data_IF_127227739718
#
_entry.id   IF_127227739718
#
_cell.length_a   1.000
_cell.length_b   1.000
_cell.length_c   1.000
_cell.angle_alpha   90.00
_cell.angle_beta   90.00
_cell.angle_gamma   90.00
#
_symmetry.space_group_name_H-M   'P 1'
#
loop_
_entity.id
_entity.type
_entity.pdbx_description
1 polymer ?
#
# COMPACT_ATOMS: atom_id res chain seq x y z
N UNK A 1 43.43 -39.25 -60.29
CA UNK A 1 43.10 -39.62 -58.98
C UNK A 1 42.41 -37.99 -58.15
N UNK A 2 41.69 -37.63 -59.06
CA UNK A 2 42.01 -36.32 -58.18
C UNK A 2 40.00 -35.89 -58.27
N UNK A 3 39.12 -36.69 -57.98
CA UNK A 3 37.27 -35.96 -57.86
C UNK A 3 37.27 -36.57 -56.49
N UNK A 4 37.03 -36.10 -55.75
CA UNK A 4 36.75 -36.74 -54.25
C UNK A 4 36.57 -35.94 -53.08
N UNK A 5 37.82 -34.67 -52.67
CA UNK A 5 37.62 -33.48 -51.93
C UNK A 5 36.88 -32.24 -51.53
N UNK A 6 35.99 -31.98 -52.71
CA UNK A 6 35.51 -30.73 -52.83
C UNK A 6 33.81 -31.30 -52.40
N UNK A 7 33.30 -31.93 -52.67
CA UNK A 7 32.05 -32.35 -52.31
C UNK A 7 31.86 -32.91 -50.87
N UNK A 8 32.92 -32.81 -50.09
CA UNK A 8 33.26 -33.53 -48.46
C UNK A 8 32.86 -32.24 -47.74
N UNK A 9 33.41 -31.27 -48.17
CA UNK A 9 33.78 -30.07 -47.24
C UNK A 9 32.36 -29.40 -47.55
N UNK A 10 31.59 -29.24 -49.14
CA UNK A 10 30.44 -28.53 -48.88
C UNK A 10 29.46 -29.19 -47.72
N UNK A 11 29.32 -30.64 -48.12
CA UNK A 11 28.56 -32.01 -46.84
C UNK A 11 28.73 -31.05 -45.23
N UNK A 12 29.85 -30.82 -45.03
CA UNK A 12 30.20 -30.83 -43.65
C UNK A 12 29.79 -29.08 -42.86
N UNK A 13 29.75 -28.07 -44.25
CA UNK A 13 29.55 -26.76 -43.99
C UNK A 13 27.55 -26.71 -43.91
N UNK A 14 26.95 -27.48 -45.02
CA UNK A 14 25.90 -27.52 -45.01
C UNK A 14 25.04 -28.34 -43.34
N UNK A 15 25.80 -29.50 -43.32
CA UNK A 15 25.67 -29.59 -41.94
C UNK A 15 25.57 -29.51 -40.33
N UNK A 16 26.88 -28.68 -40.78
CA UNK A 16 27.14 -27.60 -39.68
C UNK A 16 26.19 -26.25 -39.56
N UNK A 17 25.66 -25.72 -40.51
CA UNK A 17 24.78 -24.89 -40.79
C UNK A 17 23.12 -25.00 -40.63
N UNK A 18 22.72 -25.75 -40.75
CA UNK A 18 21.79 -26.86 -40.11
C UNK A 18 21.79 -27.39 -38.86
N UNK A 19 22.45 -27.60 -38.38
CA UNK A 19 22.79 -27.72 -36.85
C UNK A 19 22.57 -26.50 -35.93
N UNK A 20 23.39 -25.46 -36.70
CA UNK A 20 23.67 -24.42 -36.32
C UNK A 20 22.20 -23.43 -35.94
N UNK A 21 21.01 -23.74 -36.70
CA UNK A 21 19.91 -23.40 -36.99
C UNK A 21 18.53 -23.55 -36.30
N UNK A 22 19.10 -25.55 -35.97
CA UNK A 22 18.20 -26.26 -35.25
C UNK A 22 18.11 -25.99 -33.77
N UNK A 23 19.98 -25.24 -33.43
CA UNK A 23 20.22 -24.94 -31.85
C UNK A 23 19.01 -24.03 -31.81
N UNK A 24 19.50 -22.84 -32.86
CA UNK A 24 18.81 -21.61 -32.83
C UNK A 24 17.61 -21.61 -32.46
N UNK A 25 16.44 -22.32 -33.50
CA UNK A 25 15.41 -22.94 -33.32
C UNK A 25 14.81 -23.57 -32.03
N UNK A 26 15.47 -24.25 -31.36
CA UNK A 26 15.59 -24.91 -30.05
C UNK A 26 15.63 -24.17 -29.20
N UNK A 27 16.65 -23.60 -29.18
CA UNK A 27 16.71 -21.93 -28.26
C UNK A 27 15.71 -20.83 -28.05
N UNK A 28 15.18 -20.64 -29.20
CA UNK A 28 14.11 -19.62 -29.05
C UNK A 28 12.89 -20.46 -28.64
N UNK A 29 12.09 -21.53 -28.81
CA UNK A 29 10.84 -22.45 -28.35
C UNK A 29 11.33 -22.24 -27.10
N UNK A 30 12.58 -22.70 -26.36
CA UNK A 30 12.34 -22.78 -24.94
C UNK A 30 12.82 -21.28 -24.50
N UNK A 31 12.93 -20.18 -25.05
CA UNK A 31 12.90 -18.68 -24.80
C UNK A 31 11.49 -18.00 -24.80
N UNK A 32 10.80 -18.80 -25.67
CA UNK A 32 9.43 -18.45 -25.86
C UNK A 32 8.27 -19.36 -24.33
N UNK A 33 8.43 -20.17 -25.11
CA UNK A 33 7.94 -21.12 -23.32
C UNK A 33 8.17 -20.73 -22.35
N UNK A 34 9.45 -19.92 -21.78
CA UNK A 34 9.98 -19.62 -20.41
C UNK A 34 8.95 -18.21 -20.32
N UNK A 35 8.85 -17.62 -21.63
CA UNK A 35 8.27 -16.34 -21.30
C UNK A 35 7.26 -16.39 -21.26
N UNK A 36 5.81 -17.15 -21.94
CA UNK A 36 5.08 -17.71 -21.69
C UNK A 36 4.44 -18.18 -20.35
N UNK A 37 5.11 -18.93 -19.85
CA UNK A 37 5.15 -19.42 -18.70
C UNK A 37 5.27 -18.21 -17.25
N UNK A 38 6.43 -17.26 -17.78
CA UNK A 38 6.47 -15.75 -16.92
C UNK A 38 4.90 -14.79 -17.00
N UNK A 39 4.86 -14.79 -18.15
CA UNK A 39 3.78 -13.96 -18.82
C UNK A 39 2.64 -14.03 -18.18
N UNK A 40 2.11 -15.23 -17.59
CA UNK A 40 0.53 -15.61 -16.88
C UNK A 40 0.74 -15.43 -15.57
N UNK A 41 2.11 -15.59 -15.13
CA UNK A 41 2.11 -15.26 -13.31
C UNK A 41 2.20 -13.39 -13.17
N UNK A 42 2.90 -12.97 -14.41
CA UNK A 42 2.93 -11.39 -14.33
C UNK A 42 1.95 -10.98 -14.47
N UNK A 43 0.82 -11.54 -15.48
CA UNK A 43 -0.48 -11.33 -16.25
C UNK A 43 -1.51 -11.26 -14.87
N UNK A 44 -1.58 -12.37 -14.26
CA UNK A 44 -2.22 -12.40 -12.68
C UNK A 44 -2.00 -11.06 -11.85
N UNK A 45 -0.66 -10.78 -11.53
CA UNK A 45 -0.76 -10.02 -11.22
C UNK A 45 -0.93 -8.20 -11.24
N UNK A 46 -1.16 -8.16 -12.63
CA UNK A 46 -1.44 -6.85 -13.46
C UNK A 46 -2.92 -6.90 -13.21
N UNK A 47 -3.54 -8.10 -13.37
CA UNK A 47 -5.31 -8.15 -13.17
C UNK A 47 -5.36 -8.12 -11.95
N UNK A 48 -5.17 -8.26 -10.88
CA UNK A 48 -4.81 -7.69 -9.31
C UNK A 48 -4.77 -6.76 -9.08
N UNK A 49 -3.78 -5.73 -9.52
CA UNK A 49 -3.35 -4.62 -9.43
C UNK A 49 -4.67 -3.70 -10.59
N UNK A 50 -5.35 -4.02 -11.51
CA UNK A 50 -6.06 -3.13 -12.30
C UNK A 50 -7.63 -3.59 -11.58
N UNK A 51 -7.72 -4.71 -10.53
CA UNK A 51 -8.82 -4.60 -9.67
C UNK A 51 -8.96 -4.16 -8.82
N UNK A 52 -8.06 -3.81 -8.15
CA UNK A 52 -7.54 -3.11 -7.18
C UNK A 52 -7.90 -1.53 -7.02
N UNK A 53 -7.16 -0.97 -7.93
CA UNK A 53 -7.26 0.32 -8.77
C UNK A 53 -8.87 0.77 -8.80
N UNK A 54 -9.31 0.12 -9.84
CA UNK A 54 -10.96 0.01 -10.20
C UNK A 54 -11.94 0.34 -8.97
N UNK A 55 -11.56 -0.95 -8.09
CA UNK A 55 -12.31 -0.83 -7.31
C UNK A 55 -12.01 0.28 -6.11
N UNK A 56 -10.93 0.72 -6.25
CA UNK A 56 -10.80 2.32 -5.20
C UNK A 56 -11.26 3.20 -5.72
N UNK A 57 -11.06 3.20 -7.24
CA UNK A 57 -11.93 4.24 -7.39
C UNK A 57 -13.49 4.41 -7.56
N UNK A 58 -13.83 3.01 -7.74
CA UNK A 58 -16.18 2.94 -7.11
C UNK A 58 -15.82 3.46 -6.04
N UNK A 59 -15.07 3.23 -4.79
CA UNK A 59 -15.32 3.51 -3.87
C UNK A 59 -14.78 4.86 -3.50
N UNK A 60 -14.43 5.81 -3.93
CA UNK A 60 -14.04 7.22 -3.80
C UNK A 60 -15.40 7.62 -4.47
N UNK A 61 -16.03 7.15 -5.54
CA UNK A 61 -17.28 7.95 -6.52
C UNK A 61 -18.18 7.27 -5.55
N UNK A 62 -18.22 6.41 -4.69
CA UNK A 62 -19.85 6.32 -4.19
C UNK A 62 -19.31 6.99 -2.92
N UNK A 63 -18.31 6.74 -2.12
CA UNK A 63 -18.30 7.67 -0.90
C UNK A 63 -18.02 9.14 -0.39
N UNK A 64 -17.17 9.68 -1.95
CA UNK A 64 -16.74 11.09 -0.94
C UNK A 64 -17.73 11.90 -0.91
N UNK A 65 -18.91 11.87 -2.31
CA UNK A 65 -19.68 12.97 -1.76
C UNK A 65 -20.33 13.37 -0.73
N UNK A 66 -20.61 11.73 -0.35
CA UNK A 66 -21.29 11.81 1.40
C UNK A 66 -20.43 12.24 2.69
N UNK A 67 -19.03 12.01 2.04
CA UNK A 67 -18.20 12.30 3.15
C UNK A 67 -18.36 13.87 2.70
N UNK A 68 -17.95 14.59 1.72
CA UNK A 68 -17.84 16.26 1.57
C UNK A 68 -19.08 16.79 2.27
N UNK A 69 -20.33 16.21 1.66
CA UNK A 69 -21.55 16.82 2.69
C UNK A 69 -21.42 16.81 4.75
N UNK A 70 -21.03 15.49 4.89
CA UNK A 70 -20.93 15.86 6.28
C UNK A 70 -20.38 16.48 6.90
N UNK A 71 -18.87 16.54 6.13
CA UNK A 71 -17.38 17.69 6.51
C UNK A 71 -18.20 19.33 6.10
N UNK A 72 -18.99 19.39 5.37
CA UNK A 72 -19.36 20.84 5.15
C UNK A 72 -20.70 21.07 6.97
N UNK A 73 -21.47 20.40 6.93
CA UNK A 73 -22.28 20.12 7.96
C UNK A 73 -21.50 20.53 9.21
N UNK A 74 -20.29 19.50 9.37
CA UNK A 74 -19.40 19.52 10.86
C UNK A 74 -18.80 21.18 10.75
N UNK A 75 -18.08 21.65 9.83
CA UNK A 75 -17.41 23.00 9.65
C UNK A 75 -18.65 24.43 10.06
N UNK A 76 -19.75 23.84 9.40
CA UNK A 76 -21.09 25.24 9.57
C UNK A 76 -21.42 25.32 11.17
N UNK A 77 -21.81 24.13 11.82
CA UNK A 77 -21.94 23.64 13.31
C UNK A 77 -20.87 24.03 14.03
N UNK A 78 -19.47 23.84 13.96
CA UNK A 78 -18.35 24.31 14.41
C UNK A 78 -18.21 25.91 14.48
N UNK A 79 -18.29 26.75 13.04
CA UNK A 79 -18.43 28.10 12.89
C UNK A 79 -19.56 28.79 13.85
N UNK A 80 -21.09 28.00 13.73
CA UNK A 80 -22.04 28.92 14.54
C UNK A 80 -21.90 28.91 16.11
N UNK A 81 -21.21 27.72 16.66
CA UNK A 81 -20.86 27.34 18.20
C UNK A 81 -19.85 28.28 18.48
N UNK A 82 -18.52 28.47 17.49
CA UNK A 82 -17.78 29.03 17.73
C UNK A 82 -18.14 30.68 17.77
N UNK A 83 -18.95 31.01 16.93
CA UNK A 83 -19.64 32.62 16.86
C UNK A 83 -20.33 32.72 18.31
N UNK A 84 -21.66 31.67 18.45
CA UNK A 84 -22.03 32.23 19.60
C UNK A 84 -20.94 32.23 20.66
N UNK A 85 -19.85 31.18 21.24
CA UNK A 85 -18.86 31.47 21.81
C UNK A 85 -18.43 33.01 22.07
N UNK A 86 -18.14 34.16 21.06
CA UNK A 86 -17.22 34.94 21.25
C UNK A 86 -18.24 36.01 21.03
N UNK A 87 -19.25 35.78 20.78
CA UNK A 87 -20.37 36.75 21.20
C UNK A 87 -20.51 36.76 22.50
N UNK A 88 -21.00 35.52 23.03
CA UNK A 88 -21.39 35.92 24.51
C UNK A 88 -20.29 36.35 25.00
N UNK A 89 -19.11 36.07 25.28
CA UNK A 89 -18.20 36.61 25.90
C UNK A 89 -18.14 38.01 25.37
N UNK A 90 -18.45 38.58 24.61
CA UNK A 90 -17.59 39.76 23.62
C UNK A 90 -18.97 40.56 24.32
N UNK A 91 -20.47 40.31 24.39
CA UNK A 91 -21.37 41.25 24.94
C UNK A 91 -21.92 41.02 26.22
N UNK A 92 -20.92 40.54 27.06
CA UNK A 92 -21.75 40.18 28.75
C UNK A 92 -20.85 41.19 29.25
N UNK A 93 -21.85 42.05 29.55
CA UNK A 93 -21.29 43.15 30.52
C UNK A 93 -21.28 43.00 31.89
N UNK A 94 -21.67 42.09 32.49
CA UNK A 94 -21.32 41.87 33.77
C UNK A 94 -20.31 40.99 34.65
N UNK A 95 -19.19 41.28 34.94
CA UNK A 95 -18.03 40.89 35.44
C UNK A 95 -18.39 39.71 36.11
N UNK A 96 -19.55 39.53 37.41
CA UNK A 96 -19.44 38.80 38.20
C UNK A 96 -20.11 37.69 38.19
N UNK A 97 -20.78 37.38 36.76
CA UNK A 97 -20.86 35.60 36.20
C UNK A 97 -20.49 35.55 35.07
N UNK A 98 -19.09 36.35 34.68
CA UNK A 98 -18.56 35.98 33.02
C UNK A 98 -17.75 34.59 33.50
N UNK A 99 -16.65 34.81 34.71
CA UNK A 99 -16.26 32.78 35.07
C UNK A 99 -17.57 31.69 34.77
N UNK A 100 -18.76 31.92 35.06
CA UNK A 100 -19.90 31.01 34.94
C UNK A 100 -20.10 30.67 33.46
N UNK A 101 -20.60 31.91 32.91
CA UNK A 101 -20.43 32.34 31.17
C UNK A 101 -19.47 31.33 30.48
N UNK A 102 -18.47 31.88 30.25
CA UNK A 102 -17.27 31.29 29.90
C UNK A 102 -17.22 30.29 29.87
N UNK A 103 -17.72 29.15 31.69
CA UNK A 103 -17.45 27.87 31.42
C UNK A 103 -18.48 27.08 31.12
N UNK A 104 -19.32 27.42 30.68
CA UNK A 104 -20.60 26.66 30.36
C UNK A 104 -20.40 26.58 28.90
N UNK A 105 -20.43 28.28 28.08
CA UNK A 105 -20.07 28.21 26.73
C UNK A 105 -19.11 27.82 26.00
N UNK A 106 -17.70 27.95 26.95
CA UNK A 106 -16.44 26.61 26.26
C UNK A 106 -17.02 25.47 26.15
N UNK A 107 -17.58 24.65 27.30
CA UNK A 107 -18.06 23.36 27.32
C UNK A 107 -18.88 23.07 26.10
N UNK A 108 -19.46 23.94 25.60
CA UNK A 108 -20.74 23.29 24.74
C UNK A 108 -19.55 23.69 23.08
N UNK A 109 -19.23 24.89 23.06
CA UNK A 109 -17.82 24.88 21.71
C UNK A 109 -17.03 23.79 22.03
N UNK A 110 -16.67 22.95 22.96
CA UNK A 110 -15.59 22.73 22.73
C UNK A 110 -16.16 20.73 23.12
N UNK A 111 -17.51 20.24 23.23
CA UNK A 111 -17.88 19.22 22.70
C UNK A 111 -18.28 19.25 20.78
N UNK A 112 -18.40 20.30 20.34
CA UNK A 112 -18.49 20.29 19.02
C UNK A 112 -17.58 20.45 18.50
N UNK A 113 -15.92 20.92 18.83
CA UNK A 113 -15.06 20.67 18.54
C UNK A 113 -14.41 19.18 18.57
N UNK A 114 -14.93 18.72 19.46
CA UNK A 114 -14.24 17.21 19.98
C UNK A 114 -15.11 16.66 19.02
N UNK A 115 -16.47 16.56 18.44
CA UNK A 115 -17.14 15.52 17.83
C UNK A 115 -16.61 15.77 16.28
N UNK A 116 -16.59 17.07 15.91
CA UNK A 116 -15.99 17.61 14.29
C UNK A 116 -14.51 17.00 14.07
N UNK A 117 -13.63 17.15 15.25
CA UNK A 117 -11.99 16.40 15.63
C UNK A 117 -12.06 14.92 15.18
N UNK A 118 -13.10 13.98 15.99
CA UNK A 118 -13.63 12.48 15.77
C UNK A 118 -13.93 12.06 14.58
N UNK A 119 -14.65 13.04 14.18
CA UNK A 119 -15.30 13.28 12.80
C UNK A 119 -13.82 12.86 11.32
N UNK A 120 -12.73 13.50 11.80
CA UNK A 120 -11.74 14.21 10.90
C UNK A 120 -11.71 15.37 10.57
N UNK A 121 -12.32 16.56 10.84
CA UNK A 121 -12.37 17.34 10.31
C UNK A 121 -11.04 18.53 11.29
N UNK A 122 -9.85 18.64 10.34
CA UNK A 122 -8.86 19.27 11.07
C UNK A 122 -9.38 20.72 11.28
N UNK A 123 -9.12 20.50 12.61
CA UNK A 123 -9.70 21.92 13.38
C UNK A 123 -8.70 23.42 12.94
N UNK A 124 -7.22 22.95 12.95
CA UNK A 124 -6.19 24.57 12.74
C UNK A 124 -6.88 24.87 10.92
N UNK A 125 -7.16 23.89 9.88
CA UNK A 125 -7.64 24.57 8.71
C UNK A 125 -9.49 25.41 9.39
N UNK A 126 -9.91 25.37 9.83
CA UNK A 126 -11.02 26.41 10.75
C UNK A 126 -10.99 27.21 11.14
N UNK A 127 -10.08 27.74 11.63
CA UNK A 127 -9.22 28.84 12.65
C UNK A 127 -8.32 30.00 11.13
N UNK A 128 -7.87 29.32 10.18
CA UNK A 128 -7.14 30.17 9.37
C UNK A 128 -8.51 31.02 8.61
N UNK A 129 -9.51 30.27 8.28
CA UNK A 129 -10.75 30.97 7.35
C UNK A 129 -10.92 31.94 8.34
N UNK A 130 -11.22 32.43 9.34
CA UNK A 130 -11.84 33.55 10.18
C UNK A 130 -10.46 35.00 9.38
N UNK A 131 -9.54 34.83 9.55
CA UNK A 131 -8.63 35.56 9.89
C UNK A 131 -8.65 36.65 8.21
N UNK A 132 -9.84 35.65 7.34
CA UNK A 132 -9.67 36.12 6.06
C UNK A 132 -11.01 36.55 5.18
N UNK A 133 -11.59 37.50 6.80
CA UNK A 133 -12.98 38.28 6.84
C UNK A 133 -13.34 39.00 5.64
N UNK A 134 -11.81 39.36 5.08
CA UNK A 134 -12.24 40.98 3.96
C UNK A 134 -12.02 40.17 2.19
N UNK A 135 -12.18 38.77 1.60
CA UNK A 135 -12.33 38.30 0.54
C UNK A 135 -13.32 37.65 0.39
N UNK A 136 -13.45 37.93 -0.80
CA UNK A 136 -14.73 37.81 -1.59
C UNK A 136 -15.07 35.88 -1.12
N UNK A 137 -16.19 35.45 -1.06
CA UNK A 137 -16.43 33.80 -0.78
C UNK A 137 -15.86 32.82 -1.27
N UNK A 138 -15.66 33.59 -2.76
CA UNK A 138 -15.11 32.49 -3.93
C UNK A 138 -13.72 32.32 -4.03
N UNK A 139 -12.80 32.13 -3.36
CA UNK A 139 -11.58 32.39 -3.58
C UNK A 139 -10.86 31.33 -2.43
N UNK A 140 -11.73 31.18 -1.04
CA UNK A 140 -10.71 30.01 -0.74
C UNK A 140 -10.49 28.41 -0.94
N UNK A 141 -9.36 28.13 -0.75
CA UNK A 141 -9.12 27.02 -1.27
C UNK A 141 -10.10 25.70 -0.53
N UNK A 142 -10.61 25.00 -1.14
CA UNK A 142 -11.16 23.44 0.17
C UNK A 142 -10.16 22.59 0.19
N UNK A 143 -9.26 23.12 1.53
CA UNK A 143 -8.41 22.20 2.01
C UNK A 143 -8.87 21.41 2.72
N UNK A 144 -9.90 20.45 2.40
CA UNK A 144 -10.65 19.41 3.17
C UNK A 144 -9.57 18.01 2.98
N UNK A 145 -8.79 17.30 3.52
CA UNK A 145 -8.26 16.27 3.57
C UNK A 145 -8.83 15.70 3.54
N UNK A 146 -9.49 14.97 2.16
CA UNK A 146 -10.59 14.25 1.53
C UNK A 146 -9.43 12.80 1.90
N UNK A 147 -10.92 12.14 2.95
CA UNK A 147 -10.26 10.84 3.35
C UNK A 147 -10.49 10.06 2.15
N UNK A 148 -11.09 10.00 1.34
CA UNK A 148 -11.26 9.22 0.27
C UNK A 148 -10.68 10.14 -1.11
N UNK A 149 -9.41 10.44 -0.97
CA UNK A 149 -8.27 10.67 -2.10
C UNK A 149 -7.89 9.65 -2.85
N UNK A 150 -7.71 9.55 -4.38
CA UNK A 150 -7.51 8.80 -5.31
C UNK A 150 -6.74 7.69 -4.66
N UNK A 151 -5.09 8.26 -3.92
CA UNK A 151 -4.33 7.09 -3.51
C UNK A 151 -4.88 6.63 -2.37
N UNK A 152 -5.41 7.00 -1.13
CA UNK A 152 -6.18 6.32 0.27
C UNK A 152 -7.03 5.84 -0.57
N UNK A 153 -8.23 5.66 -1.49
CA UNK A 153 -8.85 5.00 -1.85
C UNK A 153 -8.69 3.77 -2.74
N UNK A 154 -7.53 3.79 -3.25
CA UNK A 154 -6.64 2.47 -3.81
C UNK A 154 -6.00 1.94 -2.84
N UNK A 155 -5.54 2.01 -1.78
CA UNK A 155 -4.95 1.83 -0.49
C UNK A 155 -6.08 1.52 0.47
N UNK A 156 -6.91 1.79 0.80
CA UNK A 156 -8.22 1.18 1.18
C UNK A 156 -8.52 0.20 0.55
N UNK A 157 -8.87 0.04 -0.82
CA UNK A 157 -9.10 -1.21 -1.32
C UNK A 157 -8.35 -2.45 -1.15
N UNK A 158 -6.80 -2.15 -1.56
CA UNK A 158 -5.86 -2.64 -1.36
C UNK A 158 -6.05 -3.64 0.13
N UNK A 159 -5.80 -2.55 0.73
CA UNK A 159 -5.84 -3.69 2.67
C UNK A 159 -7.62 -4.10 2.72
N UNK A 160 -8.27 -4.27 2.16
CA UNK A 160 -9.95 -4.74 2.33
C UNK A 160 -9.72 -6.31 1.46
N UNK A 161 -8.54 -5.80 0.51
CA UNK A 161 -8.41 -7.61 -0.32
C UNK A 161 -7.11 -8.13 0.43
N UNK A 162 -6.32 -7.65 1.39
CA UNK A 162 -5.17 -8.75 2.08
C UNK A 162 -5.72 -8.80 3.05
N UNK A 163 -6.81 -7.80 3.69
CA UNK A 163 -7.70 -8.49 5.10
C UNK A 163 -6.17 -7.77 5.93
N UNK A 164 -6.43 -6.82 6.09
CA UNK A 164 -4.87 -6.15 6.57
C UNK A 164 -6.25 -4.66 7.57
N UNK A 165 -7.18 -3.63 6.87
CA UNK A 165 -8.41 -3.62 7.36
C UNK A 165 -8.20 -2.54 8.59
N UNK A 166 -7.32 -1.62 8.20
CA UNK A 166 -6.82 -0.25 9.14
C UNK A 166 -7.96 0.12 9.80
N UNK A 167 -8.92 0.70 9.33
CA UNK A 167 -10.54 1.03 9.61
C UNK A 167 -9.76 2.90 9.77
N UNK A 168 -9.18 3.09 9.56
CA UNK A 168 -8.67 4.51 9.10
C UNK A 168 -9.58 5.44 8.77
N UNK A 169 -9.70 4.95 7.27
CA UNK A 169 -11.32 4.91 6.33
C UNK A 169 -11.66 3.59 6.54
N UNK A 170 -13.31 4.03 6.20
CA UNK A 170 -14.05 3.09 5.98
C UNK A 170 -15.29 3.69 5.51
N UNK A 171 -16.40 2.89 4.77
CA UNK A 171 -17.27 3.40 3.73
C UNK A 171 -18.60 3.67 5.00
N UNK A 172 -19.04 4.84 4.98
CA UNK A 172 -20.26 5.06 5.37
C UNK A 172 -21.52 5.15 5.28
N UNK A 173 -21.21 4.64 3.59
CA UNK A 173 -22.72 5.25 3.05
C UNK A 173 -23.41 3.15 3.12
N UNK A 174 -24.45 3.22 2.57
CA UNK A 174 -25.13 1.91 2.50
C UNK A 174 -24.57 1.36 1.30
N UNK A 175 -24.77 2.36 0.35
CA UNK A 175 -23.68 1.72 -1.07
C UNK A 175 -22.59 1.30 -1.30
N UNK A 176 -21.84 2.17 -0.48
CA UNK A 176 -20.17 1.63 -0.59
C UNK A 176 -20.17 0.62 0.22
N UNK A 177 -21.01 0.29 1.69
CA UNK A 177 -20.81 -1.05 2.54
C UNK A 177 -21.02 -2.20 1.71
N UNK A 178 -22.39 -2.49 1.11
CA UNK A 178 -22.84 -3.42 0.31
C UNK A 178 -21.93 -3.78 -0.88
N UNK A 179 -20.84 -2.72 -1.56
CA UNK A 179 -20.20 -2.82 -2.84
C UNK A 179 -18.85 -3.72 -1.70
N UNK A 180 -18.54 -3.04 -0.39
CA UNK A 180 -17.40 -2.97 0.10
C UNK A 180 -17.52 -5.19 0.30
N UNK A 181 -18.88 -5.37 0.16
CA UNK A 181 -19.04 -7.18 1.07
C UNK A 181 -18.86 -7.82 -0.17
N UNK A 182 -19.13 -7.35 -1.82
CA UNK A 182 -19.47 -7.89 -2.73
C UNK A 182 -17.68 -7.46 -3.59
N UNK A 183 -17.32 -6.81 -3.04
CA UNK A 183 -15.84 -6.55 -3.87
C UNK A 183 -14.95 -7.50 -3.12
N UNK A 184 -15.06 -7.63 -2.12
CA UNK A 184 -14.07 -8.55 -0.78
C UNK A 184 -14.58 -10.16 -1.24
N UNK A 185 -15.43 -10.08 -1.53
CA UNK A 185 -16.20 -11.71 -1.93
C UNK A 185 -15.26 -12.41 -3.33
N UNK A 186 -15.23 -11.34 -4.00
CA UNK A 186 -13.77 -11.55 -5.42
C UNK A 186 -13.02 -11.35 -4.94
N UNK A 187 -12.67 -10.48 -4.34
CA UNK A 187 -11.06 -9.71 -4.43
C UNK A 187 -10.37 -10.71 -3.77
N UNK A 188 -10.94 -11.19 -2.31
CA UNK A 188 -10.19 -12.36 -1.19
C UNK A 188 -9.37 -13.74 -2.03
N UNK A 189 -10.74 -14.44 -2.66
CA UNK A 189 -9.91 -15.64 -3.13
C UNK A 189 -8.80 -15.26 -4.35
N UNK A 190 -9.20 -14.08 -5.16
CA UNK A 190 -8.57 -13.88 -6.13
C UNK A 190 -7.10 -13.52 -5.35
N UNK A 191 -6.96 -12.41 -4.43
CA UNK A 191 -5.53 -12.20 -3.71
C UNK A 191 -4.97 -13.40 -3.42
N UNK A 192 -6.05 -14.45 -2.68
CA UNK A 192 -4.95 -15.62 -1.71
C UNK A 192 -4.18 -16.63 -3.43
N UNK A 193 -4.94 -16.64 -4.53
CA UNK A 193 -4.71 -17.55 -5.89
C UNK A 193 -3.40 -16.46 -5.98
N UNK A 194 -3.31 -15.14 -5.97
CA UNK A 194 -2.06 -14.38 -6.57
C UNK A 194 -1.05 -14.53 -5.19
N UNK A 195 -1.38 -14.41 -4.32
CA UNK A 195 -0.24 -14.97 -3.08
C UNK A 195 0.60 -16.30 -2.99
N UNK A 196 -0.29 -17.06 -3.28
CA UNK A 196 0.36 -18.84 -3.41
C UNK A 196 0.61 -18.57 -5.03
N UNK A 197 0.93 -18.05 -5.88
CA UNK A 197 1.57 -18.28 -7.17
C UNK A 197 2.26 -17.35 -7.05
N UNK A 198 2.66 -15.66 -6.61
CA UNK A 198 3.92 -15.56 -6.40
C UNK A 198 4.90 -15.95 -5.15
N UNK A 199 4.26 -16.96 -4.08
CA UNK A 199 4.98 -17.51 -3.12
C UNK A 199 5.77 -18.62 -3.78
N UNK A 200 5.04 -19.75 -4.95
CA UNK A 200 6.21 -20.61 -5.51
C UNK A 200 7.28 -20.02 -6.34
N UNK A 201 7.00 -18.52 -6.93
CA UNK A 201 8.25 -18.11 -7.74
C UNK A 201 8.68 -17.86 -7.01
N UNK A 202 8.75 -16.65 -5.95
CA UNK A 202 9.76 -17.11 -4.87
C UNK A 202 10.56 -17.95 -4.46
N UNK A 203 9.98 -18.68 -4.16
CA UNK A 203 10.44 -20.14 -3.43
C UNK A 203 11.44 -20.85 -4.74
N UNK A 204 11.37 -20.59 -5.82
CA UNK A 204 12.57 -20.96 -7.15
C UNK A 204 13.47 -19.54 -7.62
N UNK A 205 12.93 -18.50 -6.46
CA UNK A 205 13.97 -17.33 -6.97
C UNK A 205 15.04 -17.62 -6.05
N UNK A 206 14.50 -17.65 -4.53
CA UNK A 206 15.39 -18.20 -3.68
C UNK A 206 16.68 -19.51 -3.53
N UNK A 207 16.20 -20.31 -4.34
CA UNK A 207 16.67 -21.59 -4.74
C UNK A 207 17.75 -21.07 -5.83
N UNK A 208 17.27 -20.66 -6.94
CA UNK A 208 18.28 -19.76 -7.89
C UNK A 208 19.45 -19.17 -7.52
N UNK A 209 19.36 -18.76 -6.47
CA UNK A 209 19.68 -17.27 -6.13
C UNK A 209 21.14 -18.10 -4.69
N UNK A 210 20.44 -18.97 -4.02
CA UNK A 210 21.21 -20.08 -3.03
C UNK A 210 22.43 -20.43 -4.09
N UNK A 211 21.47 -21.32 -5.09
CA UNK A 211 23.15 -21.71 -6.15
C UNK A 211 23.97 -20.94 -6.80
N UNK A 212 23.42 -20.19 -6.99
CA UNK A 212 24.17 -18.90 -7.88
C UNK A 212 24.87 -18.06 -7.06
N UNK A 213 24.96 -17.57 -5.60
CA UNK A 213 25.90 -17.51 -4.74
C UNK A 213 27.14 -18.86 -4.12
N UNK A 214 26.62 -20.30 -4.00
CA UNK A 214 27.60 -20.87 -4.12
C UNK A 214 28.48 -21.55 -4.88
N UNK A 215 27.93 -20.79 -6.74
CA UNK A 215 28.90 -21.26 -7.62
C UNK A 215 29.67 -19.96 -7.82
N UNK A 216 29.33 -18.42 -6.98
CA UNK A 216 30.25 -17.07 -6.93
C UNK A 216 31.43 -16.90 -6.34
N UNK A 217 31.29 -17.72 -5.31
CA UNK A 217 31.99 -17.79 -3.50
C UNK A 217 33.53 -18.86 -3.79
N UNK A 218 34.93 -17.94 -3.99
CA UNK A 218 35.98 -18.60 -4.55
C UNK A 218 36.46 -19.17 -2.84
N UNK A 219 35.69 -19.37 -1.63
CA UNK A 219 35.81 -19.83 -0.40
C UNK A 219 35.86 -21.25 -0.54
N UNK A 220 36.85 -21.80 -0.25
CA UNK A 220 37.52 -23.04 0.62
C UNK A 220 37.26 -22.96 2.29
N UNK A 221 35.77 -22.06 2.06
CA UNK A 221 35.83 -22.12 3.73
C UNK A 221 34.92 -23.89 3.80
N UNK A 222 34.82 -24.79 4.01
CA UNK A 222 34.23 -25.91 4.87
C UNK A 222 33.01 -25.23 5.96
N UNK A 223 32.05 -24.78 5.38
CA UNK A 223 31.12 -24.46 6.26
C UNK A 223 30.74 -25.87 7.02
N UNK A 224 31.64 -26.38 7.82
CA UNK A 224 31.15 -27.45 8.73
C UNK A 224 29.94 -27.29 10.00
N UNK A 225 29.56 -26.26 10.02
CA UNK A 225 28.25 -25.80 10.24
C UNK A 225 27.13 -25.92 9.13
N UNK A 226 27.28 -26.45 7.86
CA UNK A 226 25.73 -27.53 7.52
C UNK A 226 25.62 -28.69 7.89
N UNK A 227 24.52 -28.44 8.74
CA UNK A 227 24.24 -29.78 9.72
C UNK A 227 23.79 -30.89 7.96
N UNK A 228 24.57 -32.23 8.30
CA UNK A 228 24.20 -33.21 7.19
C UNK A 228 22.77 -33.45 7.17
N UNK A 229 22.08 -33.44 8.91
CA UNK A 229 20.59 -33.90 8.64
C UNK A 229 19.55 -33.15 7.94
N UNK A 230 18.92 -33.80 7.61
CA UNK A 230 17.35 -33.23 7.10
C UNK A 230 16.76 -32.01 7.66
N UNK A 231 16.74 -32.21 8.93
CA UNK A 231 15.76 -31.58 10.40
C UNK A 231 17.01 -30.15 10.10
N UNK A 232 18.68 -30.21 10.05
CA UNK A 232 19.31 -29.00 10.43
C UNK A 232 18.97 -28.20 8.80
N UNK A 233 19.02 -28.76 7.64
CA UNK A 233 18.99 -28.21 6.66
C UNK A 233 17.46 -27.13 6.75
N UNK A 234 16.41 -28.20 7.22
CA UNK A 234 15.06 -27.13 7.47
C UNK A 234 15.47 -26.07 8.30
N UNK A 235 15.64 -26.50 9.51
CA UNK A 235 16.27 -24.87 10.57
C UNK A 235 17.05 -23.97 10.23
N UNK A 236 18.27 -24.58 9.04
CA UNK A 236 18.89 -23.15 8.70
C UNK A 236 17.77 -22.60 7.56
N UNK A 237 17.24 -23.19 6.75
CA UNK A 237 16.29 -22.52 6.36
C UNK A 237 15.15 -21.86 6.46
N UNK A 238 14.83 -21.76 7.64
CA UNK A 238 13.81 -21.42 8.53
C UNK A 238 14.48 -19.91 9.04
N UNK A 239 15.29 -20.00 9.56
CA UNK A 239 16.71 -19.01 9.85
C UNK A 239 16.72 -17.83 9.06
N UNK A 240 17.37 -18.55 8.18
CA UNK A 240 17.72 -17.91 6.84
C UNK A 240 16.30 -16.97 5.98
N UNK A 241 15.08 -17.44 5.96
CA UNK A 241 13.65 -16.85 5.54
C UNK A 241 13.44 -15.68 6.43
N UNK A 242 13.58 -16.04 8.00
CA UNK A 242 13.43 -14.92 9.15
C UNK A 242 14.01 -13.73 9.03
N UNK A 243 15.42 -14.05 8.36
CA UNK A 243 16.42 -12.90 8.34
C UNK A 243 15.87 -12.42 7.17
N UNK A 244 15.31 -12.85 5.96
CA UNK A 244 14.87 -12.29 4.92
C UNK A 244 13.96 -11.01 5.42
N UNK A 245 12.81 -11.98 6.13
CA UNK A 245 11.60 -10.91 6.46
C UNK A 245 11.87 -9.76 7.04
N UNK A 246 13.41 -10.08 8.35
CA UNK A 246 13.61 -8.53 8.57
C UNK A 246 14.37 -7.75 7.79
N UNK A 247 15.06 -8.10 7.11
CA UNK A 247 15.67 -7.28 5.98
C UNK A 247 14.64 -6.52 5.20
N UNK A 248 13.65 -7.42 4.83
CA UNK A 248 13.10 -6.63 4.01
C UNK A 248 11.85 -5.66 4.77
N UNK A 249 11.60 -5.89 5.91
CA UNK A 249 10.74 -4.99 6.91
C UNK A 249 11.55 -3.77 7.12
N UNK A 250 12.94 -4.22 7.05
CA UNK A 250 13.84 -2.63 7.46
C UNK A 250 14.01 -2.08 6.11
N UNK A 251 13.92 -2.53 5.26
CA UNK A 251 14.47 -1.60 3.94
C UNK A 251 12.90 -1.22 3.39
N UNK A 252 11.35 -1.54 4.03
CA UNK A 252 10.34 -0.87 4.31
C UNK A 252 10.54 0.23 4.93
N UNK A 253 10.99 0.29 5.81
CA UNK A 253 10.78 1.21 7.05
C UNK A 253 11.97 2.24 6.68
N UNK A 254 13.09 2.05 6.02
CA UNK A 254 13.88 3.15 5.38
C UNK A 254 12.78 3.59 4.25
N UNK A 255 12.38 3.45 3.65
CA UNK A 255 11.89 3.91 2.44
C UNK A 255 10.31 4.75 3.35
N UNK A 256 9.89 4.26 4.49
CA UNK A 256 8.69 5.26 4.65
C UNK A 256 9.43 6.18 5.55
N UNK A 257 10.26 6.13 6.09
CA UNK A 257 11.26 7.19 6.87
C UNK A 257 11.14 8.36 5.75
N UNK A 258 11.78 7.94 4.58
CA UNK A 258 12.16 9.21 3.21
C UNK A 258 10.79 9.47 2.88
N UNK A 259 9.47 9.04 2.79
CA UNK A 259 8.57 9.20 2.35
C UNK A 259 7.58 10.13 3.57
N UNK A 260 7.13 9.63 4.45
CA UNK A 260 6.81 10.14 5.84
C UNK A 260 7.58 11.23 6.22
N UNK A 261 7.08 12.26 7.04
CA UNK A 261 7.86 13.57 7.45
C UNK A 261 8.49 13.30 8.86
N UNK A 262 6.92 12.58 8.87
CA UNK A 262 6.73 12.81 10.66
C UNK A 262 7.05 11.59 11.57
N UNK A 263 7.68 10.60 10.30
CA UNK A 263 7.75 9.23 10.57
C UNK A 263 9.40 8.85 11.24
N UNK A 264 9.84 8.56 12.22
CA UNK A 264 11.08 7.58 12.63
C UNK A 264 11.62 6.40 12.05
N UNK A 265 12.75 5.42 11.56
CA UNK A 265 13.07 4.27 10.85
C UNK A 265 11.82 3.40 12.29
N UNK A 266 11.64 3.41 13.33
CA UNK A 266 11.07 2.68 14.05
C UNK A 266 9.43 2.64 13.85
N UNK A 267 8.93 3.59 13.44
CA UNK A 267 7.59 4.10 13.35
C UNK A 267 7.27 3.60 11.71
N UNK A 268 8.29 3.51 10.72
CA UNK A 268 8.10 2.70 9.78
C UNK A 268 8.71 1.38 9.90
N UNK A 269 8.96 0.63 10.46
CA UNK A 269 9.28 -0.85 11.20
C UNK A 269 7.70 -1.23 11.22
N UNK A 270 7.82 -0.93 12.56
CA UNK A 270 6.26 -0.98 13.10
C UNK A 270 5.41 -1.28 12.04
N UNK A 271 4.62 -0.05 11.66
CA UNK A 271 4.15 -0.05 10.66
C UNK A 271 4.24 -1.60 9.28
N UNK A 272 5.55 -1.62 8.79
CA UNK A 272 5.45 -2.54 8.15
C UNK A 272 5.47 -3.63 9.13
N UNK A 273 5.63 -4.34 9.98
CA UNK A 273 5.15 -5.42 10.51
C UNK A 273 3.69 -5.45 10.93
N UNK A 274 3.49 -4.36 11.81
CA UNK A 274 1.75 -4.68 11.71
C UNK A 274 0.70 -4.78 10.69
N UNK A 275 1.30 -4.43 9.51
CA UNK A 275 0.97 -4.39 7.90
C UNK A 275 1.02 -5.60 7.41
N UNK A 276 1.78 -6.58 7.72
CA UNK A 276 2.77 -7.86 7.26
C UNK A 276 2.21 -8.82 7.85
N UNK A 277 1.85 -8.96 8.91
CA UNK A 277 1.35 -9.78 9.75
C UNK A 277 -0.34 -9.47 9.74
N UNK A 278 -0.82 -8.64 8.63
CA UNK A 278 -1.74 -8.34 8.70
C UNK A 278 -3.10 -8.04 10.15
N UNK A 279 -2.00 -7.46 11.07
CA UNK A 279 -2.82 -6.93 11.90
C UNK A 279 -3.66 -5.62 11.81
N UNK A 280 -3.40 -5.20 10.91
CA UNK A 280 -3.98 -3.33 10.81
C UNK A 280 -4.38 -2.62 12.16
N UNK A 281 -3.46 -2.48 12.95
CA UNK A 281 -4.19 -1.14 14.11
C UNK A 281 -4.80 0.27 13.66
N UNK A 282 -4.30 0.58 12.12
CA UNK A 282 -4.26 1.99 11.94
C UNK A 282 -4.32 3.19 12.34
N UNK A 283 -3.05 3.01 13.31
CA UNK A 283 -2.53 3.68 14.49
C UNK A 283 -1.59 4.84 13.62
N UNK A 284 -0.89 4.23 12.55
CA UNK A 284 0.08 4.48 11.99
C UNK A 284 -0.46 4.27 9.95
N UNK A 285 -0.90 5.13 9.68
CA UNK A 285 -1.02 5.14 7.88
C UNK A 285 -0.38 6.05 7.41
N UNK A 286 0.67 5.93 6.19
CA UNK A 286 1.08 6.66 5.01
C UNK A 286 -0.43 7.87 4.79
N UNK A 287 -0.15 9.15 4.99
CA UNK A 287 -1.00 10.70 4.63
C UNK A 287 -0.60 11.58 3.36
N UNK A 288 0.73 11.41 3.43
CA UNK A 288 1.02 11.85 2.27
C UNK A 288 0.78 11.33 1.34
N UNK A 289 -0.40 12.53 0.65
CA UNK A 289 -0.71 12.33 -0.89
C UNK A 289 0.05 11.92 -2.17
#
# INVERSE_FOLDING_TARGET
>A
MSIKKSNLSVGFTQENVERVTEEKRFSRKKYLQNIKSIAGHVGLLIALMLYTAIGGLVFRYIELPAELSRLEALRANLRVHRYSFVDSVSNNSDVSNLRRLVSVKLREYEQVVQEAAQSGLLITFVSDTIDQENRNTTDLPPIVIERWSILQAVFFASTVLTTIGYGNVVPSTNGGRMFCILFAFVGIPLTLIVIADLGKLFARGVVKIALAMKSKLPLHFSFSCIPTNLAGRRSLGAFAAIVLLFLYLACGAGMFMLWEDDWNFFDGFYFCFVTMTTIGFGDLVPSKY
#
